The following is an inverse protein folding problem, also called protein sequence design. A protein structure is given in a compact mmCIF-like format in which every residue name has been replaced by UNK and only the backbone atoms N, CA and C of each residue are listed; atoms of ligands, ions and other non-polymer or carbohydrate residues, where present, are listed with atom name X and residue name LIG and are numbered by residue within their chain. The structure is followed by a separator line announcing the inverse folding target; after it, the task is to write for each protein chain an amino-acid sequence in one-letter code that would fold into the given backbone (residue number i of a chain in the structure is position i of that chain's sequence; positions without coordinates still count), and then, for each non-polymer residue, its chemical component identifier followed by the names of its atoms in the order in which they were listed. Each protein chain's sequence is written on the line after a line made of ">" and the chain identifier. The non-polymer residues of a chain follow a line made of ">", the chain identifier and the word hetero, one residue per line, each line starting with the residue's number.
data_IF_895067114995
#
_entry.id   IF_895067114995
#
_cell.length_a   1.000
_cell.length_b   1.000
_cell.length_c   1.000
_cell.angle_alpha   90.00
_cell.angle_beta   90.00
_cell.angle_gamma   90.00
#
_symmetry.space_group_name_H-M   'P 1'
#
loop_
_entity.id
_entity.type
_entity.pdbx_description
1 polymer ?
2 water ?
#
# COMPACT_ATOMS: atom_id res chain seq x y z
N UNK A 2 25.65 -6.73 -12.33
CA UNK A 2 24.97 -6.29 -11.10
C UNK A 2 24.56 -7.42 -10.15
N UNK A 3 24.50 -7.10 -8.86
CA UNK A 3 24.14 -8.07 -7.84
C UNK A 3 22.82 -7.70 -7.17
N UNK A 4 22.00 -8.70 -6.84
CA UNK A 4 20.70 -8.47 -6.21
C UNK A 4 20.67 -8.77 -4.72
N UNK A 5 20.78 -7.72 -3.90
CA UNK A 5 20.73 -7.89 -2.46
C UNK A 5 19.38 -7.49 -1.87
N UNK A 6 19.00 -8.16 -0.79
CA UNK A 6 17.78 -7.84 -0.07
C UNK A 6 18.22 -7.71 1.38
N UNK A 7 17.97 -6.55 1.97
CA UNK A 7 18.34 -6.33 3.36
C UNK A 7 17.05 -6.42 4.16
N UNK A 8 17.05 -7.24 5.20
CA UNK A 8 15.86 -7.42 6.04
C UNK A 8 16.17 -8.32 7.24
N UNK A 9 15.23 -8.46 8.16
CA UNK A 9 15.45 -9.24 9.37
C UNK A 9 15.40 -10.75 9.27
N UNK A 10 15.91 -11.42 10.30
CA UNK A 10 15.96 -12.87 10.36
C UNK A 10 14.61 -13.53 10.11
N UNK A 11 13.52 -12.87 10.49
CA UNK A 11 12.20 -13.46 10.33
C UNK A 11 11.50 -13.21 9.01
N UNK A 12 10.38 -13.90 8.83
CA UNK A 12 9.58 -13.78 7.61
C UNK A 12 9.08 -12.36 7.38
N UNK A 13 8.32 -11.88 8.35
CA UNK A 13 7.77 -10.54 8.30
C UNK A 13 7.30 -10.08 6.94
N UNK A 14 7.70 -8.85 6.60
CA UNK A 14 7.34 -8.19 5.37
C UNK A 14 8.21 -8.59 4.18
N UNK A 15 9.41 -9.08 4.44
CA UNK A 15 10.29 -9.44 3.36
C UNK A 15 10.11 -10.79 2.74
N UNK A 16 9.53 -11.73 3.50
CA UNK A 16 9.34 -13.07 3.01
C UNK A 16 8.76 -13.24 1.62
N UNK A 17 7.68 -12.49 1.27
CA UNK A 17 7.11 -12.64 -0.07
C UNK A 17 8.12 -12.27 -1.14
N UNK A 18 9.02 -11.35 -0.82
CA UNK A 18 10.04 -10.94 -1.77
C UNK A 18 10.99 -12.12 -1.95
N UNK A 19 11.29 -12.81 -0.86
CA UNK A 19 12.18 -13.98 -0.92
C UNK A 19 11.51 -15.04 -1.76
N UNK A 20 10.24 -15.30 -1.48
CA UNK A 20 9.49 -16.30 -2.25
C UNK A 20 9.50 -16.00 -3.74
N UNK A 21 9.56 -14.71 -4.07
CA UNK A 21 9.56 -14.26 -5.45
C UNK A 21 10.87 -14.57 -6.17
N UNK A 22 11.99 -14.21 -5.56
CA UNK A 22 13.29 -14.44 -6.15
C UNK A 22 13.50 -15.93 -6.44
N UNK A 23 12.90 -16.79 -5.62
CA UNK A 23 13.02 -18.23 -5.80
C UNK A 23 12.02 -18.68 -6.86
N UNK A 24 10.75 -18.36 -6.63
CA UNK A 24 9.70 -18.69 -7.58
C UNK A 24 10.12 -18.27 -8.99
N UNK A 25 10.89 -17.20 -9.08
CA UNK A 25 11.35 -16.71 -10.38
C UNK A 25 12.59 -17.47 -10.81
N UNK A 26 13.54 -17.62 -9.88
CA UNK A 26 14.75 -18.32 -10.19
C UNK A 26 15.92 -17.39 -10.37
N UNK A 27 15.72 -16.11 -10.09
CA UNK A 27 16.83 -15.20 -10.23
C UNK A 27 17.61 -15.24 -8.93
N UNK A 28 18.92 -15.21 -9.10
CA UNK A 28 19.89 -15.30 -8.03
C UNK A 28 20.04 -13.99 -7.26
N UNK A 29 19.89 -14.05 -5.94
CA UNK A 29 20.04 -12.87 -5.09
C UNK A 29 20.62 -13.26 -3.73
N UNK A 30 21.28 -12.30 -3.07
CA UNK A 30 21.87 -12.54 -1.75
C UNK A 30 21.17 -11.78 -0.62
N UNK A 31 20.98 -12.44 0.51
CA UNK A 31 20.30 -11.85 1.66
C UNK A 31 21.17 -11.29 2.76
N UNK A 32 20.80 -10.10 3.24
CA UNK A 32 21.53 -9.44 4.30
C UNK A 32 20.64 -9.37 5.54
N UNK A 33 20.41 -10.51 6.18
CA UNK A 33 19.58 -10.53 7.39
C UNK A 33 20.12 -9.51 8.37
N UNK A 35 19.78 -7.68 12.28
CA UNK A 35 19.37 -7.99 13.63
C UNK A 35 18.36 -6.97 14.14
N UNK A 36 17.11 -7.40 14.33
CA UNK A 36 16.08 -6.48 14.82
C UNK A 36 16.42 -6.10 16.26
N UNK A 37 17.18 -6.97 16.91
CA UNK A 37 17.60 -6.78 18.30
C UNK A 37 19.02 -6.24 18.36
N UNK A 38 19.44 -5.49 17.35
CA UNK A 38 20.81 -4.98 17.33
C UNK A 38 21.02 -3.84 16.36
N UNK A 39 19.97 -3.45 15.66
CA UNK A 39 20.10 -2.35 14.70
C UNK A 39 20.62 -1.06 15.34
N UNK A 40 21.84 -0.66 14.97
CA UNK A 40 22.41 0.55 15.52
C UNK A 40 21.69 1.76 14.95
N UNK A 41 21.14 2.58 15.84
CA UNK A 41 20.38 3.78 15.49
C UNK A 41 20.78 4.47 14.18
N UNK A 42 22.07 4.76 14.02
CA UNK A 42 22.53 5.44 12.81
C UNK A 42 22.54 4.59 11.55
N UNK A 43 22.39 3.27 11.72
CA UNK A 43 22.35 2.35 10.59
C UNK A 43 20.96 2.49 9.95
N UNK A 44 19.96 2.56 10.81
CA UNK A 44 18.58 2.71 10.38
C UNK A 44 18.40 4.05 9.68
N UNK A 45 18.98 5.09 10.25
CA UNK A 45 18.87 6.44 9.71
C UNK A 45 19.35 6.58 8.26
N UNK A 46 20.42 5.87 7.92
CA UNK A 46 20.98 5.94 6.57
C UNK A 46 20.36 4.97 5.57
N UNK A 47 19.16 4.48 5.87
CA UNK A 47 18.47 3.58 4.96
C UNK A 47 17.50 4.46 4.19
N UNK A 48 17.41 4.27 2.85
CA UNK A 48 16.54 5.04 1.94
C UNK A 48 15.33 5.77 2.54
N UNK A 50 14.48 5.06 5.95
CA UNK A 50 14.73 4.57 7.29
C UNK A 50 13.93 3.33 7.69
N UNK A 51 13.90 2.33 6.80
CA UNK A 51 13.16 1.09 7.08
C UNK A 51 13.52 -0.05 6.12
N UNK A 52 13.50 -1.28 6.63
CA UNK A 52 13.75 -2.47 5.85
C UNK A 52 12.42 -3.05 5.40
N UNK A 53 12.40 -3.91 4.38
CA UNK A 53 13.52 -4.41 3.59
C UNK A 53 13.97 -3.41 2.53
N UNK A 54 15.13 -3.68 1.94
CA UNK A 54 15.66 -2.82 0.91
C UNK A 54 16.23 -3.65 -0.23
N UNK A 55 15.74 -3.40 -1.43
CA UNK A 55 16.23 -4.10 -2.59
C UNK A 55 17.48 -3.38 -3.04
N UNK A 56 18.47 -4.17 -3.44
CA UNK A 56 19.73 -3.67 -3.94
C UNK A 56 20.03 -4.40 -5.23
N UNK A 57 20.27 -3.64 -6.28
CA UNK A 57 20.63 -4.19 -7.57
C UNK A 57 21.82 -3.34 -7.93
N UNK A 58 22.90 -3.53 -7.19
CA UNK A 58 24.13 -2.78 -7.41
C UNK A 58 24.00 -1.31 -7.12
N UNK A 59 24.01 -0.94 -5.84
CA UNK A 59 23.92 0.47 -5.54
C UNK A 59 22.72 1.20 -6.12
N UNK A 60 21.61 0.47 -6.19
CA UNK A 60 20.33 0.99 -6.64
C UNK A 60 19.49 0.49 -5.48
N UNK A 61 18.74 1.37 -4.82
CA UNK A 61 17.97 0.88 -3.70
C UNK A 61 16.47 1.12 -3.84
N UNK A 62 15.69 0.17 -3.34
CA UNK A 62 14.24 0.27 -3.39
C UNK A 62 13.74 -0.01 -1.98
N UNK A 63 13.25 1.03 -1.28
CA UNK A 63 12.73 0.98 0.09
C UNK A 63 11.35 0.45 0.51
N UNK A 64 10.55 -0.15 -0.37
CA UNK A 64 9.25 -0.63 0.13
C UNK A 64 8.90 -2.08 -0.18
N UNK A 65 8.38 -2.81 0.80
CA UNK A 65 8.01 -4.19 0.56
C UNK A 65 7.15 -4.26 -0.71
N UNK A 66 6.13 -3.43 -0.77
CA UNK A 66 5.25 -3.41 -1.92
C UNK A 66 5.90 -2.89 -3.18
N UNK A 67 6.72 -1.85 -3.03
CA UNK A 67 7.41 -1.28 -4.18
C UNK A 67 8.37 -2.34 -4.71
N UNK A 68 9.12 -2.94 -3.81
CA UNK A 68 10.07 -3.97 -4.14
C UNK A 68 9.38 -5.14 -4.80
N UNK A 69 8.27 -5.61 -4.26
CA UNK A 69 7.57 -6.73 -4.89
C UNK A 69 7.17 -6.40 -6.34
N UNK A 70 6.31 -5.42 -6.51
CA UNK A 70 5.84 -5.01 -7.83
C UNK A 70 7.01 -4.76 -8.78
N UNK A 71 8.05 -4.08 -8.30
CA UNK A 71 9.20 -3.82 -9.15
C UNK A 71 9.75 -5.10 -9.74
N UNK A 72 10.17 -6.01 -8.85
CA UNK A 72 10.73 -7.28 -9.25
C UNK A 72 9.70 -8.07 -10.01
N UNK A 73 8.55 -8.29 -9.36
CA UNK A 73 7.47 -9.05 -9.97
C UNK A 73 7.25 -8.65 -11.43
N UNK A 74 7.35 -7.37 -11.75
CA UNK A 74 7.19 -6.92 -13.14
C UNK A 74 8.37 -7.44 -13.96
N UNK A 75 9.60 -7.20 -13.48
CA UNK A 75 10.82 -7.65 -14.13
C UNK A 75 10.85 -9.18 -14.26
N UNK A 76 10.37 -9.86 -13.22
CA UNK A 76 10.38 -11.31 -13.20
C UNK A 76 9.19 -11.98 -13.84
N UNK A 77 8.16 -11.21 -14.17
CA UNK A 77 6.99 -11.79 -14.81
C UNK A 77 5.90 -12.42 -13.94
N UNK A 78 5.64 -11.89 -12.74
CA UNK A 78 4.58 -12.43 -11.88
C UNK A 78 3.78 -11.28 -11.26
N UNK A 79 3.61 -10.22 -12.04
CA UNK A 79 2.87 -9.05 -11.58
C UNK A 79 1.44 -9.11 -12.08
N UNK A 80 1.20 -9.99 -13.05
CA UNK A 80 -0.11 -10.13 -13.65
C UNK A 80 0.10 -9.98 -15.15
N UNK A 81 -0.76 -10.58 -15.96
CA UNK A 81 -0.61 -10.49 -17.41
C UNK A 81 -0.99 -9.15 -18.03
N UNK A 82 -2.28 -8.97 -18.25
CA UNK A 82 -2.81 -7.75 -18.84
C UNK A 82 -2.74 -6.63 -17.81
N UNK A 83 -2.75 -5.36 -18.28
CA UNK A 83 -2.71 -4.21 -17.37
C UNK A 83 -3.84 -4.25 -16.36
N UNK A 84 -4.98 -4.79 -16.78
CA UNK A 84 -6.14 -4.88 -15.92
C UNK A 84 -5.91 -5.94 -14.86
N UNK A 85 -5.24 -7.02 -15.25
CA UNK A 85 -4.96 -8.10 -14.32
C UNK A 85 -3.96 -7.60 -13.27
N UNK A 86 -2.93 -6.91 -13.72
CA UNK A 86 -1.94 -6.33 -12.84
C UNK A 86 -2.58 -5.43 -11.80
N UNK A 87 -3.47 -4.55 -12.27
CA UNK A 87 -4.18 -3.63 -11.40
C UNK A 87 -4.91 -4.37 -10.30
N UNK A 88 -5.37 -5.58 -10.62
CA UNK A 88 -6.08 -6.34 -9.61
C UNK A 88 -5.11 -6.95 -8.63
N UNK A 89 -3.96 -7.38 -9.13
CA UNK A 89 -2.94 -7.94 -8.23
C UNK A 89 -2.58 -6.81 -7.26
N UNK A 90 -2.40 -5.59 -7.79
CA UNK A 90 -2.08 -4.43 -6.97
C UNK A 90 -3.17 -4.20 -5.94
N UNK A 91 -4.40 -4.40 -6.37
CA UNK A 91 -5.54 -4.21 -5.49
C UNK A 91 -5.62 -5.27 -4.42
N UNK A 92 -5.44 -6.52 -4.78
CA UNK A 92 -5.50 -7.59 -3.79
C UNK A 92 -4.37 -7.34 -2.81
N UNK A 93 -3.25 -6.81 -3.29
CA UNK A 93 -2.11 -6.52 -2.42
C UNK A 93 -2.46 -5.44 -1.39
N UNK A 94 -3.09 -4.37 -1.85
CA UNK A 94 -3.51 -3.30 -0.98
C UNK A 94 -4.46 -3.84 0.10
N UNK A 95 -5.34 -4.74 -0.31
CA UNK A 95 -6.31 -5.33 0.61
C UNK A 95 -5.57 -6.05 1.73
N UNK A 96 -4.64 -6.91 1.34
CA UNK A 96 -3.82 -7.67 2.27
C UNK A 96 -3.23 -6.69 3.29
N UNK A 97 -2.69 -5.60 2.77
CA UNK A 97 -2.08 -4.58 3.60
C UNK A 97 -3.09 -4.00 4.57
N UNK A 98 -4.26 -3.63 4.08
CA UNK A 98 -5.29 -3.09 4.96
C UNK A 98 -5.54 -4.13 6.04
N UNK A 99 -5.63 -5.39 5.65
CA UNK A 99 -5.87 -6.45 6.61
C UNK A 99 -4.72 -6.57 7.57
N UNK A 100 -3.51 -6.71 7.02
CA UNK A 100 -2.33 -6.82 7.86
C UNK A 100 -2.43 -5.82 9.01
N UNK A 101 -2.65 -4.55 8.68
CA UNK A 101 -2.78 -3.54 9.70
C UNK A 101 -3.77 -3.93 10.81
N UNK A 102 -4.79 -4.71 10.48
CA UNK A 102 -5.74 -5.11 11.50
C UNK A 102 -5.10 -6.20 12.37
N UNK A 103 -4.49 -7.18 11.71
CA UNK A 103 -3.85 -8.28 12.43
C UNK A 103 -2.88 -7.78 13.48
N UNK A 104 -2.07 -6.79 13.12
CA UNK A 104 -1.12 -6.24 14.06
C UNK A 104 -1.95 -5.68 15.20
N UNK A 105 -2.94 -4.86 14.84
CA UNK A 105 -3.84 -4.25 15.80
C UNK A 105 -4.42 -5.25 16.77
N UNK A 106 -4.32 -6.53 16.43
CA UNK A 106 -4.85 -7.58 17.28
C UNK A 106 -3.72 -8.20 18.09
N UNK A 107 -2.79 -8.84 17.39
CA UNK A 107 -1.63 -9.48 18.03
C UNK A 107 -1.14 -8.63 19.19
N UNK A 108 -1.14 -7.32 18.97
CA UNK A 108 -0.71 -6.35 19.97
C UNK A 108 -1.59 -6.48 21.21
N UNK A 109 -2.89 -6.28 21.02
CA UNK A 109 -3.86 -6.37 22.10
C UNK A 109 -4.04 -7.80 22.59
N UNK A 110 -3.56 -8.76 21.81
CA UNK A 110 -3.67 -10.17 22.15
C UNK A 110 -2.75 -10.56 23.31
N UNK A 111 -1.87 -9.66 23.73
CA UNK A 111 -0.97 -9.95 24.86
C UNK A 111 -0.57 -8.71 25.65
N UNK A 112 -1.45 -7.71 25.62
CA UNK A 112 -1.24 -6.46 26.34
C UNK A 112 -2.19 -6.45 27.53
N UNK A 113 -1.66 -6.44 28.74
CA UNK A 113 -2.53 -6.47 29.90
C UNK A 113 -2.97 -7.91 30.15
N UNK A 118 -8.95 -10.94 32.07
CA UNK A 118 -8.92 -9.98 30.96
C UNK A 118 -9.10 -10.72 29.64
N UNK A 119 -10.30 -11.23 29.43
CA UNK A 119 -10.64 -11.96 28.20
C UNK A 119 -11.24 -10.99 27.20
N UNK A 120 -10.40 -10.09 26.67
CA UNK A 120 -10.85 -9.11 25.71
C UNK A 120 -11.12 -9.68 24.34
N UNK A 121 -12.12 -10.53 24.28
CA UNK A 121 -12.54 -11.14 23.05
C UNK A 121 -13.30 -10.08 22.27
N UNK A 122 -13.72 -9.01 22.93
CA UNK A 122 -14.46 -7.97 22.22
C UNK A 122 -13.61 -7.41 21.08
N UNK A 123 -12.31 -7.20 21.36
CA UNK A 123 -11.43 -6.71 20.33
C UNK A 123 -11.33 -7.84 19.32
N UNK A 124 -11.54 -9.06 19.81
CA UNK A 124 -11.52 -10.25 18.98
C UNK A 124 -12.83 -10.37 18.17
N UNK A 125 -13.82 -9.53 18.51
CA UNK A 125 -15.12 -9.47 17.83
C UNK A 125 -15.15 -8.05 17.27
N UNK A 126 -14.07 -7.74 16.56
CA UNK A 126 -13.77 -6.43 15.98
C UNK A 126 -12.72 -6.86 14.94
N UNK A 127 -11.94 -7.88 15.30
CA UNK A 127 -10.91 -8.44 14.44
C UNK A 127 -11.52 -9.41 13.44
N UNK A 128 -12.41 -10.28 13.92
CA UNK A 128 -13.08 -11.25 13.05
C UNK A 128 -13.87 -10.58 11.92
N UNK A 129 -14.65 -9.53 12.25
CA UNK A 129 -15.42 -8.86 11.19
C UNK A 129 -14.51 -8.27 10.12
N UNK A 130 -13.23 -8.10 10.47
CA UNK A 130 -12.24 -7.58 9.53
C UNK A 130 -11.64 -8.83 8.89
N UNK A 131 -11.36 -9.79 9.75
CA UNK A 131 -10.78 -11.06 9.36
C UNK A 131 -11.66 -11.68 8.27
N UNK A 132 -12.93 -11.89 8.58
CA UNK A 132 -13.85 -12.50 7.63
C UNK A 132 -14.05 -11.70 6.36
N UNK A 133 -14.39 -10.42 6.48
CA UNK A 133 -14.58 -9.58 5.31
C UNK A 133 -13.44 -9.89 4.36
N UNK A 134 -12.24 -9.67 4.87
CA UNK A 134 -11.00 -9.93 4.13
C UNK A 134 -11.07 -11.30 3.46
N UNK A 135 -11.27 -12.34 4.25
CA UNK A 135 -11.33 -13.69 3.72
C UNK A 135 -12.39 -13.86 2.62
N UNK A 136 -13.53 -13.18 2.77
CA UNK A 136 -14.61 -13.27 1.79
C UNK A 136 -14.17 -12.71 0.44
N UNK A 137 -13.89 -11.42 0.40
CA UNK A 137 -13.44 -10.81 -0.85
C UNK A 137 -12.35 -11.72 -1.40
N UNK A 138 -11.58 -12.32 -0.50
CA UNK A 138 -10.51 -13.21 -0.90
C UNK A 138 -11.08 -14.48 -1.51
N UNK A 139 -12.22 -14.93 -0.99
CA UNK A 139 -12.88 -16.13 -1.51
C UNK A 139 -13.53 -15.83 -2.86
N UNK A 140 -14.12 -14.65 -2.99
CA UNK A 140 -14.78 -14.26 -4.23
C UNK A 140 -13.86 -14.44 -5.41
N UNK A 141 -12.63 -13.94 -5.29
CA UNK A 141 -11.64 -14.07 -6.36
C UNK A 141 -11.34 -15.55 -6.52
N UNK A 142 -11.07 -16.18 -5.40
CA UNK A 142 -10.75 -17.60 -5.37
C UNK A 142 -11.74 -18.46 -6.13
N UNK A 143 -13.02 -18.05 -6.13
CA UNK A 143 -14.06 -18.78 -6.86
C UNK A 143 -13.97 -18.43 -8.34
N UNK A 144 -14.14 -17.13 -8.62
CA UNK A 144 -14.07 -16.58 -9.97
C UNK A 144 -12.78 -17.05 -10.64
N UNK A 145 -11.95 -17.78 -9.90
CA UNK A 145 -10.68 -18.26 -10.42
C UNK A 145 -10.76 -19.58 -11.16
N UNK A 146 -10.03 -19.63 -12.26
CA UNK A 146 -9.97 -20.81 -13.11
C UNK A 146 -8.59 -21.42 -13.01
N UNK A 147 -7.70 -20.72 -12.32
CA UNK A 147 -6.34 -21.19 -12.17
C UNK A 147 -6.03 -21.74 -10.78
N UNK A 148 -6.83 -21.32 -9.80
CA UNK A 148 -6.61 -21.77 -8.44
C UNK A 148 -5.83 -20.70 -7.71
N UNK A 149 -5.41 -19.69 -8.47
CA UNK A 149 -4.66 -18.55 -7.95
C UNK A 149 -5.60 -17.35 -7.86
N UNK A 150 -5.37 -16.49 -6.87
CA UNK A 150 -6.22 -15.31 -6.68
C UNK A 150 -6.68 -14.63 -7.95
N UNK A 151 -5.74 -14.23 -8.81
CA UNK A 151 -6.11 -13.59 -10.05
C UNK A 151 -5.11 -13.98 -11.14
N UNK A 152 -5.60 -13.99 -12.37
CA UNK A 152 -4.77 -14.36 -13.50
C UNK A 152 -4.79 -15.84 -13.81
N UNK A 153 -4.20 -16.20 -14.95
CA UNK A 153 -4.13 -17.59 -15.39
C UNK A 153 -3.08 -18.37 -14.59
N UNK A 154 -2.21 -17.64 -13.89
CA UNK A 154 -1.17 -18.28 -13.09
C UNK A 154 -0.92 -17.56 -11.75
N UNK A 155 0.18 -17.92 -11.10
CA UNK A 155 0.59 -17.36 -9.82
C UNK A 155 0.93 -15.89 -10.02
N UNK A 156 0.86 -15.12 -8.94
CA UNK A 156 1.16 -13.69 -8.95
C UNK A 156 1.80 -13.34 -7.63
N UNK A 157 2.55 -12.25 -7.59
CA UNK A 157 3.19 -11.86 -6.32
C UNK A 157 2.13 -11.58 -5.26
N UNK A 158 0.87 -11.45 -5.70
CA UNK A 158 -0.23 -11.21 -4.78
C UNK A 158 -0.46 -12.45 -3.94
N UNK A 159 -0.41 -13.62 -4.58
CA UNK A 159 -0.61 -14.89 -3.89
C UNK A 159 0.47 -15.06 -2.84
N UNK A 160 1.70 -14.80 -3.25
CA UNK A 160 2.83 -14.93 -2.35
C UNK A 160 2.48 -14.21 -1.06
N UNK A 161 2.10 -12.94 -1.19
CA UNK A 161 1.74 -12.11 -0.06
C UNK A 161 0.59 -12.67 0.78
N UNK A 162 -0.43 -13.20 0.12
CA UNK A 162 -1.59 -13.71 0.84
C UNK A 162 -1.38 -15.04 1.58
N UNK A 163 -0.73 -16.00 0.93
CA UNK A 163 -0.51 -17.28 1.61
C UNK A 163 0.45 -17.11 2.77
N UNK A 164 1.53 -16.36 2.60
CA UNK A 164 2.46 -16.17 3.70
C UNK A 164 1.70 -15.74 4.95
N UNK A 165 0.92 -14.67 4.85
CA UNK A 165 0.14 -14.21 5.99
C UNK A 165 -0.72 -15.33 6.54
N UNK A 166 -1.30 -16.14 5.65
CA UNK A 166 -2.14 -17.27 6.07
C UNK A 166 -1.35 -18.21 6.97
N UNK A 167 -0.05 -18.32 6.71
CA UNK A 167 0.82 -19.16 7.53
C UNK A 167 0.93 -18.56 8.91
N UNK A 168 1.39 -17.31 8.96
CA UNK A 168 1.55 -16.68 10.24
C UNK A 168 0.24 -16.58 10.99
N UNK A 169 -0.87 -16.30 10.29
CA UNK A 169 -2.15 -16.20 10.99
C UNK A 169 -2.38 -17.54 11.67
N UNK A 170 -1.95 -18.59 10.97
CA UNK A 170 -2.08 -19.96 11.44
C UNK A 170 -1.39 -20.10 12.78
N UNK A 171 -0.11 -19.74 12.79
CA UNK A 171 0.72 -19.81 13.99
C UNK A 171 0.09 -19.06 15.16
N UNK A 172 -0.69 -18.04 14.84
CA UNK A 172 -1.39 -17.26 15.86
C UNK A 172 -2.75 -17.90 16.09
N UNK A 173 -2.96 -19.06 15.45
CA UNK A 173 -4.20 -19.80 15.57
C UNK A 173 -5.45 -19.14 15.04
N UNK A 174 -5.27 -18.02 14.33
CA UNK A 174 -6.40 -17.29 13.79
C UNK A 174 -6.81 -17.80 12.40
N UNK A 175 -6.51 -19.07 12.12
CA UNK A 175 -6.87 -19.64 10.82
C UNK A 175 -6.77 -21.16 10.84
N UNK A 176 -7.81 -21.81 10.33
CA UNK A 176 -7.87 -23.28 10.28
C UNK A 176 -8.01 -23.83 8.85
N UNK A 177 -6.98 -24.52 8.37
CA UNK A 177 -6.97 -25.09 7.02
C UNK A 177 -8.29 -25.75 6.59
N UNK A 178 -8.94 -26.48 7.49
CA UNK A 178 -10.19 -27.16 7.15
C UNK A 178 -11.42 -26.24 7.19
N UNK A 179 -11.46 -25.34 8.18
CA UNK A 179 -12.55 -24.40 8.33
C UNK A 179 -12.70 -23.56 7.06
N UNK A 180 -11.59 -23.36 6.35
CA UNK A 180 -11.58 -22.60 5.11
C UNK A 180 -10.98 -23.45 4.01
N UNK A 181 -11.79 -24.35 3.50
CA UNK A 181 -11.43 -25.27 2.44
C UNK A 181 -10.84 -24.64 1.18
N UNK A 182 -11.19 -23.39 0.90
CA UNK A 182 -10.70 -22.72 -0.30
C UNK A 182 -9.36 -22.02 -0.13
N UNK A 183 -9.29 -21.07 0.81
CA UNK A 183 -8.07 -20.34 1.09
C UNK A 183 -6.94 -21.33 1.39
N UNK A 184 -7.28 -22.44 2.04
CA UNK A 184 -6.29 -23.45 2.36
C UNK A 184 -5.80 -24.02 1.04
N UNK A 185 -6.74 -24.30 0.15
CA UNK A 185 -6.42 -24.85 -1.16
C UNK A 185 -5.38 -23.95 -1.83
N UNK A 186 -5.59 -22.64 -1.73
CA UNK A 186 -4.68 -21.67 -2.31
C UNK A 186 -3.29 -21.86 -1.74
N UNK A 187 -3.19 -21.78 -0.41
CA UNK A 187 -1.92 -21.91 0.30
C UNK A 187 -1.10 -23.11 -0.15
N UNK A 188 -1.78 -24.20 -0.51
CA UNK A 188 -1.09 -25.40 -0.96
C UNK A 188 -0.43 -25.15 -2.32
N UNK A 189 -1.18 -24.54 -3.22
CA UNK A 189 -0.67 -24.25 -4.56
C UNK A 189 0.59 -23.42 -4.59
N UNK A 190 0.73 -22.51 -3.63
CA UNK A 190 1.90 -21.64 -3.62
C UNK A 190 3.16 -22.29 -3.04
N UNK A 191 3.02 -22.90 -1.87
CA UNK A 191 4.12 -23.57 -1.18
C UNK A 191 4.77 -24.65 -2.03
N UNK A 192 3.92 -25.40 -2.72
CA UNK A 192 4.33 -26.49 -3.59
C UNK A 192 4.85 -26.04 -4.94
N UNK A 193 4.59 -24.77 -5.28
CA UNK A 193 5.02 -24.25 -6.56
C UNK A 193 6.52 -24.47 -6.80
N UNK A 194 6.87 -25.00 -7.96
CA UNK A 194 8.29 -25.24 -8.26
C UNK A 194 9.15 -23.99 -8.00
N UNK A 195 10.20 -24.16 -7.21
CA UNK A 195 11.08 -23.07 -6.86
C UNK A 195 10.79 -22.72 -5.41
N UNK A 196 9.52 -22.44 -5.13
CA UNK A 196 9.11 -22.10 -3.78
C UNK A 196 9.27 -23.35 -2.94
N UNK A 197 8.72 -24.45 -3.45
CA UNK A 197 8.79 -25.74 -2.76
C UNK A 197 10.20 -26.01 -2.25
N UNK A 198 11.16 -25.98 -3.16
CA UNK A 198 12.54 -26.21 -2.77
C UNK A 198 12.83 -25.25 -1.62
N UNK A 199 12.96 -23.98 -1.95
CA UNK A 199 13.25 -22.93 -0.97
C UNK A 199 12.61 -23.09 0.41
N UNK A 200 11.29 -23.20 0.48
CA UNK A 200 10.59 -23.35 1.75
C UNK A 200 11.07 -24.59 2.49
N UNK A 201 11.59 -25.56 1.76
CA UNK A 201 12.07 -26.77 2.38
C UNK A 201 13.34 -26.47 3.17
N UNK A 202 14.17 -25.57 2.63
CA UNK A 202 15.42 -25.19 3.28
C UNK A 202 15.36 -23.99 4.23
N UNK A 203 14.18 -23.42 4.46
CA UNK A 203 14.10 -22.28 5.36
C UNK A 203 13.72 -22.72 6.77
N UNK A 204 14.19 -21.99 7.79
CA UNK A 204 13.93 -22.28 9.21
C UNK A 204 12.45 -22.33 9.58
N UNK A 205 12.00 -23.49 10.02
CA UNK A 205 10.61 -23.70 10.40
C UNK A 205 10.35 -22.94 11.71
N UNK B 2 -13.27 5.60 -24.72
CA UNK B 2 -13.48 4.98 -23.40
C UNK B 2 -13.95 5.99 -22.34
N UNK B 3 -15.00 5.63 -21.60
CA UNK B 3 -15.55 6.50 -20.56
C UNK B 3 -15.15 6.06 -19.17
N UNK B 4 -14.61 7.00 -18.40
CA UNK B 4 -14.16 6.73 -17.05
C UNK B 4 -15.21 7.09 -15.99
N UNK B 5 -15.43 6.18 -15.04
CA UNK B 5 -16.38 6.41 -13.97
C UNK B 5 -15.76 6.07 -12.61
N UNK B 6 -15.79 7.04 -11.70
CA UNK B 6 -15.25 6.88 -10.34
C UNK B 6 -16.31 7.02 -9.25
N UNK B 7 -16.63 5.92 -8.60
CA UNK B 7 -17.62 5.92 -7.53
C UNK B 7 -16.92 6.10 -6.19
N UNK B 8 -17.19 7.22 -5.50
CA UNK B 8 -16.58 7.50 -4.21
C UNK B 8 -17.46 8.40 -3.31
N UNK B 9 -16.96 8.71 -2.12
CA UNK B 9 -17.68 9.53 -1.17
C UNK B 9 -17.58 11.04 -1.41
N UNK B 10 -18.28 11.81 -0.57
CA UNK B 10 -18.31 13.26 -0.70
C UNK B 10 -16.96 13.93 -0.47
N UNK B 11 -16.22 13.45 0.53
CA UNK B 11 -14.91 14.03 0.88
C UNK B 11 -13.75 13.74 -0.06
N UNK B 12 -12.54 14.10 0.39
CA UNK B 12 -11.33 13.91 -0.39
C UNK B 12 -10.66 12.56 -0.05
N UNK B 13 -10.43 12.31 1.23
CA UNK B 13 -9.81 11.07 1.68
C UNK B 13 -8.84 10.39 0.72
N UNK B 14 -9.22 9.21 0.25
CA UNK B 14 -8.41 8.42 -0.67
C UNK B 14 -8.70 8.68 -2.14
N UNK B 15 -9.88 9.18 -2.45
CA UNK B 15 -10.23 9.42 -3.84
C UNK B 15 -9.82 10.76 -4.41
N UNK B 16 -9.43 11.71 -3.56
CA UNK B 16 -9.07 13.01 -4.09
C UNK B 16 -7.88 12.95 -5.03
N UNK B 17 -6.83 12.20 -4.63
CA UNK B 17 -5.67 12.12 -5.51
C UNK B 17 -6.04 11.58 -6.90
N UNK B 18 -6.95 10.62 -6.92
CA UNK B 18 -7.42 10.01 -8.16
C UNK B 18 -8.14 11.08 -8.97
N UNK B 19 -8.81 11.99 -8.26
CA UNK B 19 -9.53 13.09 -8.88
C UNK B 19 -8.52 14.03 -9.52
N UNK B 20 -7.56 14.49 -8.72
CA UNK B 20 -6.51 15.37 -9.20
C UNK B 20 -5.77 14.69 -10.35
N UNK B 21 -5.72 13.36 -10.32
CA UNK B 21 -5.05 12.61 -11.37
C UNK B 21 -5.78 12.85 -12.70
N UNK B 22 -7.07 12.54 -12.75
CA UNK B 22 -7.87 12.74 -13.95
C UNK B 22 -7.75 14.17 -14.49
N UNK B 23 -7.69 15.13 -13.58
CA UNK B 23 -7.56 16.53 -13.97
C UNK B 23 -6.18 16.82 -14.48
N UNK B 24 -5.18 16.26 -13.82
CA UNK B 24 -3.79 16.47 -14.23
C UNK B 24 -3.63 15.97 -15.66
N UNK B 25 -4.25 14.83 -15.95
CA UNK B 25 -4.15 14.23 -17.28
C UNK B 25 -5.26 14.74 -18.18
N UNK B 26 -6.06 15.65 -17.64
CA UNK B 26 -7.15 16.22 -18.42
C UNK B 26 -8.07 15.24 -19.12
N UNK B 27 -8.33 14.10 -18.51
CA UNK B 27 -9.22 13.14 -19.12
C UNK B 27 -10.50 13.21 -18.29
N UNK B 28 -11.58 13.57 -18.96
CA UNK B 28 -12.87 13.71 -18.28
C UNK B 28 -13.39 12.39 -17.76
N UNK B 29 -14.01 12.44 -16.58
CA UNK B 29 -14.59 11.26 -15.94
C UNK B 29 -15.87 11.63 -15.22
N UNK B 30 -16.75 10.65 -15.03
CA UNK B 30 -18.03 10.83 -14.36
C UNK B 30 -17.94 10.35 -12.91
N UNK B 31 -18.21 11.23 -11.95
CA UNK B 31 -18.14 10.83 -10.56
C UNK B 31 -19.48 10.61 -9.87
N UNK B 32 -19.72 9.36 -9.50
CA UNK B 32 -20.92 8.94 -8.79
C UNK B 32 -20.66 9.08 -7.30
N UNK B 33 -21.24 10.11 -6.69
CA UNK B 33 -21.04 10.34 -5.27
C UNK B 33 -21.86 9.41 -4.39
N UNK B 35 -23.03 8.52 -0.20
CA UNK B 35 -23.31 9.18 1.05
C UNK B 35 -22.93 8.26 2.21
N UNK B 36 -21.85 8.59 2.93
CA UNK B 36 -21.43 7.75 4.05
C UNK B 36 -22.42 7.84 5.23
N UNK B 37 -23.27 8.86 5.16
CA UNK B 37 -24.29 9.13 6.17
C UNK B 37 -25.58 8.41 5.84
N UNK B 38 -25.63 7.83 4.64
CA UNK B 38 -26.81 7.11 4.19
C UNK B 38 -26.43 6.05 3.17
N UNK B 39 -25.44 5.22 3.51
CA UNK B 39 -25.02 4.14 2.63
C UNK B 39 -25.76 2.91 3.09
N UNK B 40 -26.10 2.02 2.15
CA UNK B 40 -26.80 0.80 2.52
C UNK B 40 -25.84 -0.38 2.52
N UNK B 41 -26.01 -1.28 3.48
CA UNK B 41 -25.15 -2.44 3.62
C UNK B 41 -25.06 -3.26 2.34
N UNK B 42 -26.21 -3.61 1.77
CA UNK B 42 -26.22 -4.41 0.56
C UNK B 42 -25.53 -3.71 -0.60
N UNK B 43 -25.51 -2.37 -0.58
CA UNK B 43 -24.85 -1.65 -1.64
C UNK B 43 -23.32 -1.70 -1.49
N UNK B 44 -22.83 -1.57 -0.26
CA UNK B 44 -21.38 -1.61 0.00
C UNK B 44 -20.88 -3.04 -0.17
N UNK B 45 -21.75 -3.96 0.21
CA UNK B 45 -21.47 -5.39 0.16
C UNK B 45 -21.37 -5.88 -1.28
N UNK B 46 -21.71 -5.01 -2.23
CA UNK B 46 -21.68 -5.36 -3.65
C UNK B 46 -20.59 -4.61 -4.42
N UNK B 47 -19.73 -3.92 -3.70
CA UNK B 47 -18.64 -3.18 -4.30
C UNK B 47 -17.55 -4.23 -4.55
N UNK B 48 -16.71 -4.03 -5.57
CA UNK B 48 -15.65 -4.98 -5.89
C UNK B 48 -14.96 -5.58 -4.66
N UNK B 50 -15.81 -4.42 -1.40
CA UNK B 50 -16.65 -3.91 -0.33
C UNK B 50 -16.21 -2.60 0.27
N UNK B 51 -15.63 -1.75 -0.56
CA UNK B 51 -15.17 -0.44 -0.14
C UNK B 51 -14.93 0.43 -1.36
N UNK B 52 -15.12 1.72 -1.20
CA UNK B 52 -14.89 2.68 -2.26
C UNK B 52 -13.46 3.19 -2.03
N UNK B 53 -12.87 3.88 -3.02
CA UNK B 53 -13.47 4.17 -4.31
C UNK B 53 -13.40 2.97 -5.23
N UNK B 54 -14.03 3.07 -6.39
CA UNK B 54 -14.00 2.02 -7.40
C UNK B 54 -14.03 2.68 -8.76
N UNK B 55 -13.11 2.27 -9.63
CA UNK B 55 -13.01 2.79 -10.97
C UNK B 55 -13.76 1.89 -11.92
N UNK B 56 -14.35 2.50 -12.93
CA UNK B 56 -15.10 1.77 -13.93
C UNK B 56 -14.71 2.36 -15.26
N UNK B 57 -14.22 1.53 -16.17
CA UNK B 57 -13.83 2.01 -17.49
C UNK B 57 -14.36 1.04 -18.53
N UNK B 58 -15.45 1.44 -19.17
CA UNK B 58 -16.07 0.60 -20.17
C UNK B 58 -16.11 -0.83 -19.62
N UNK B 59 -16.91 -1.04 -18.58
CA UNK B 59 -17.03 -2.37 -18.01
C UNK B 59 -16.04 -2.76 -16.92
N UNK B 60 -14.75 -2.64 -17.20
CA UNK B 60 -13.72 -2.99 -16.24
C UNK B 60 -13.96 -2.32 -14.90
N UNK B 61 -13.83 -3.10 -13.83
CA UNK B 61 -14.01 -2.57 -12.47
C UNK B 61 -12.73 -2.72 -11.69
N UNK B 62 -12.33 -1.66 -11.00
CA UNK B 62 -11.11 -1.66 -10.21
C UNK B 62 -11.27 -0.97 -8.86
N UNK B 63 -11.18 -1.73 -7.77
CA UNK B 63 -11.31 -1.15 -6.43
C UNK B 63 -9.89 -0.89 -5.92
N UNK B 64 -9.80 -0.23 -4.76
CA UNK B 64 -8.51 0.07 -4.14
C UNK B 64 -7.83 1.29 -4.71
N UNK B 65 -7.94 2.40 -3.99
CA UNK B 65 -7.36 3.66 -4.42
C UNK B 65 -5.96 3.46 -4.96
N UNK B 66 -5.14 2.75 -4.19
CA UNK B 66 -3.77 2.52 -4.60
C UNK B 66 -3.69 1.94 -6.00
N UNK B 67 -4.41 0.86 -6.22
CA UNK B 67 -4.44 0.17 -7.51
C UNK B 67 -4.96 1.11 -8.58
N UNK B 68 -6.05 1.80 -8.26
CA UNK B 68 -6.67 2.72 -9.21
C UNK B 68 -5.69 3.83 -9.57
N UNK B 69 -5.12 4.46 -8.56
CA UNK B 69 -4.16 5.52 -8.81
C UNK B 69 -3.14 5.08 -9.86
N UNK B 70 -2.47 3.98 -9.60
CA UNK B 70 -1.44 3.46 -10.50
C UNK B 70 -1.93 3.11 -11.90
N UNK B 71 -3.11 2.51 -11.98
CA UNK B 71 -3.71 2.10 -13.25
C UNK B 71 -3.86 3.26 -14.20
N UNK B 72 -4.37 4.37 -13.67
CA UNK B 72 -4.60 5.58 -14.44
C UNK B 72 -3.28 6.29 -14.67
N UNK B 73 -2.57 6.58 -13.57
CA UNK B 73 -1.28 7.25 -13.67
C UNK B 73 -0.43 6.54 -14.73
N UNK B 74 -0.60 5.23 -14.81
CA UNK B 74 0.14 4.41 -15.77
C UNK B 74 -0.27 4.71 -17.19
N UNK B 75 -1.57 4.75 -17.44
CA UNK B 75 -2.06 5.05 -18.76
C UNK B 75 -1.76 6.49 -19.11
N UNK B 76 -2.12 7.42 -18.22
CA UNK B 76 -1.90 8.84 -18.47
C UNK B 76 -0.44 9.22 -18.34
N UNK B 77 0.41 8.25 -18.07
CA UNK B 77 1.82 8.56 -17.97
C UNK B 77 2.25 9.44 -16.81
N UNK B 78 1.73 9.15 -15.63
CA UNK B 78 2.11 9.90 -14.42
C UNK B 78 2.40 8.92 -13.31
N UNK B 79 2.87 7.73 -13.71
CA UNK B 79 3.22 6.65 -12.79
C UNK B 79 4.72 6.58 -12.57
N UNK B 80 5.50 7.11 -13.53
CA UNK B 80 6.96 7.11 -13.41
C UNK B 80 7.62 7.16 -14.78
N UNK B 81 8.77 7.84 -14.87
CA UNK B 81 9.48 7.97 -16.14
C UNK B 81 10.32 6.77 -16.58
N UNK B 82 10.50 5.79 -15.70
CA UNK B 82 11.24 4.57 -16.01
C UNK B 82 10.81 3.51 -15.03
N UNK B 83 11.11 2.24 -15.33
CA UNK B 83 10.74 1.14 -14.44
C UNK B 83 11.21 1.35 -13.00
N UNK B 84 12.36 2.01 -12.84
CA UNK B 84 12.93 2.23 -11.53
C UNK B 84 12.36 3.44 -10.80
N UNK B 85 12.01 4.49 -11.54
CA UNK B 85 11.41 5.66 -10.93
C UNK B 85 10.00 5.28 -10.51
N UNK B 86 9.32 4.53 -11.37
CA UNK B 86 7.99 4.07 -11.07
C UNK B 86 7.99 3.40 -9.70
N UNK B 87 8.95 2.52 -9.44
CA UNK B 87 8.98 1.82 -8.17
C UNK B 87 9.14 2.80 -7.01
N UNK B 88 9.88 3.88 -7.23
CA UNK B 88 10.07 4.88 -6.17
C UNK B 88 8.75 5.61 -5.99
N UNK B 89 8.03 5.83 -7.08
CA UNK B 89 6.72 6.45 -6.95
C UNK B 89 6.00 5.49 -6.01
N UNK B 90 5.89 4.23 -6.40
CA UNK B 90 5.23 3.25 -5.54
C UNK B 90 5.82 3.27 -4.12
N UNK B 91 7.07 3.69 -4.02
CA UNK B 91 7.76 3.75 -2.74
C UNK B 91 7.26 4.90 -1.89
N UNK B 92 7.35 6.13 -2.40
CA UNK B 92 6.87 7.27 -1.64
C UNK B 92 5.39 7.05 -1.28
N UNK B 93 4.61 6.57 -2.24
CA UNK B 93 3.20 6.31 -1.99
C UNK B 93 3.01 5.39 -0.78
N UNK B 94 3.76 4.30 -0.72
CA UNK B 94 3.67 3.36 0.40
C UNK B 94 4.02 4.06 1.70
N UNK B 95 5.07 4.90 1.65
CA UNK B 95 5.49 5.64 2.83
C UNK B 95 4.28 6.41 3.29
N UNK B 96 3.63 7.06 2.33
CA UNK B 96 2.43 7.85 2.60
C UNK B 96 1.40 6.99 3.29
N UNK B 97 0.96 5.94 2.62
CA UNK B 97 -0.04 5.06 3.19
C UNK B 97 0.31 4.71 4.64
N UNK B 98 1.60 4.47 4.90
CA UNK B 98 2.08 4.14 6.25
C UNK B 98 1.81 5.25 7.26
N UNK B 99 2.20 6.46 6.88
CA UNK B 99 2.01 7.65 7.69
C UNK B 99 0.53 7.92 7.86
N UNK B 100 -0.18 7.86 6.75
CA UNK B 100 -1.61 8.09 6.72
C UNK B 100 -2.29 7.31 7.81
N UNK B 101 -1.75 6.12 8.11
CA UNK B 101 -2.32 5.27 9.12
C UNK B 101 -1.89 5.69 10.52
N UNK B 102 -0.76 6.36 10.61
CA UNK B 102 -0.27 6.82 11.91
C UNK B 102 -1.02 8.10 12.22
N UNK B 103 -1.32 8.88 11.19
CA UNK B 103 -2.05 10.12 11.34
C UNK B 103 -3.49 9.82 11.79
N UNK B 104 -4.16 8.92 11.08
CA UNK B 104 -5.53 8.56 11.42
C UNK B 104 -5.57 8.11 12.86
N UNK B 105 -4.53 7.43 13.31
CA UNK B 105 -4.48 6.96 14.69
C UNK B 105 -4.53 8.15 15.65
N UNK B 106 -3.81 9.22 15.31
CA UNK B 106 -3.79 10.42 16.14
C UNK B 106 -5.15 11.09 16.02
N UNK B 107 -5.45 11.58 14.83
CA UNK B 107 -6.72 12.25 14.54
C UNK B 107 -7.87 11.54 15.24
N UNK B 108 -7.90 10.21 15.12
CA UNK B 108 -8.93 9.42 15.78
C UNK B 108 -8.40 8.98 17.14
N UNK B 109 -8.31 9.92 18.07
CA UNK B 109 -7.81 9.64 19.43
C UNK B 109 -7.56 10.94 20.20
N UNK B 110 -7.61 12.07 19.49
CA UNK B 110 -7.41 13.37 20.12
C UNK B 110 -8.75 13.93 20.58
N UNK B 111 -9.80 13.13 20.40
CA UNK B 111 -11.16 13.50 20.79
C UNK B 111 -11.73 12.36 21.64
N UNK B 112 -10.83 11.64 22.31
CA UNK B 112 -11.20 10.51 23.16
C UNK B 112 -11.48 10.95 24.59
N UNK B 113 -10.49 11.61 25.21
CA UNK B 113 -10.67 12.08 26.57
C UNK B 113 -10.04 13.45 26.75
N UNK B 118 -7.43 17.87 30.61
CA UNK B 118 -6.95 16.64 30.00
C UNK B 118 -5.83 16.89 28.99
N UNK B 119 -4.60 16.90 29.47
CA UNK B 119 -3.46 17.11 28.60
C UNK B 119 -3.01 15.76 28.07
N UNK B 120 -3.10 15.60 26.75
CA UNK B 120 -2.72 14.35 26.13
C UNK B 120 -1.81 14.58 24.93
N UNK B 121 -0.85 15.47 25.11
CA UNK B 121 0.11 15.75 24.05
C UNK B 121 1.10 14.61 24.16
N UNK B 122 0.79 13.68 25.06
CA UNK B 122 1.61 12.48 25.27
C UNK B 122 1.46 11.59 24.05
N UNK B 123 0.22 11.44 23.57
CA UNK B 123 -0.03 10.63 22.40
C UNK B 123 0.33 11.46 21.19
N UNK B 124 0.64 12.73 21.43
CA UNK B 124 1.05 13.66 20.39
C UNK B 124 2.57 13.49 20.31
N UNK B 125 3.07 12.42 20.95
CA UNK B 125 4.50 12.08 20.97
C UNK B 125 4.74 10.65 20.47
N UNK B 126 3.99 10.31 19.43
CA UNK B 126 4.05 9.05 18.73
C UNK B 126 3.92 9.57 17.32
N UNK B 127 3.03 10.57 17.19
CA UNK B 127 2.71 11.23 15.93
C UNK B 127 3.79 12.21 15.50
N UNK B 128 4.07 13.20 16.35
CA UNK B 128 5.09 14.18 16.00
C UNK B 128 6.38 13.46 15.61
N UNK B 129 6.78 12.44 16.36
CA UNK B 129 8.01 11.72 16.01
C UNK B 129 7.84 11.09 14.63
N UNK B 130 6.74 10.36 14.45
CA UNK B 130 6.46 9.69 13.18
C UNK B 130 6.33 10.71 12.04
N UNK B 131 5.51 11.72 12.25
CA UNK B 131 5.31 12.75 11.26
C UNK B 131 6.68 13.32 10.86
N UNK B 132 7.50 13.60 11.86
CA UNK B 132 8.83 14.17 11.65
C UNK B 132 9.70 13.30 10.76
N UNK B 133 9.83 12.03 11.12
CA UNK B 133 10.62 11.11 10.31
C UNK B 133 10.05 11.18 8.91
N UNK B 134 8.75 10.95 8.78
CA UNK B 134 8.07 11.01 7.50
C UNK B 134 8.50 12.23 6.71
N UNK B 135 8.47 13.39 7.35
CA UNK B 135 8.86 14.65 6.70
C UNK B 135 10.32 14.70 6.29
N UNK B 136 11.18 14.02 7.05
CA UNK B 136 12.61 13.95 6.75
C UNK B 136 12.78 13.21 5.44
N UNK B 137 12.25 12.00 5.39
CA UNK B 137 12.31 11.18 4.19
C UNK B 137 11.78 11.99 3.00
N UNK B 138 10.72 12.76 3.24
CA UNK B 138 10.13 13.57 2.18
C UNK B 138 11.04 14.74 1.82
N UNK B 139 11.72 15.28 2.83
CA UNK B 139 12.63 16.39 2.61
C UNK B 139 13.94 15.85 2.07
N UNK B 140 14.11 14.54 2.16
CA UNK B 140 15.32 13.92 1.63
C UNK B 140 15.19 13.89 0.13
N UNK B 141 14.05 13.40 -0.34
CA UNK B 141 13.78 13.33 -1.77
C UNK B 141 13.72 14.74 -2.33
N UNK B 142 13.18 15.66 -1.53
CA UNK B 142 13.06 17.05 -1.95
C UNK B 142 14.44 17.69 -1.97
N UNK B 143 15.17 17.48 -0.89
CA UNK B 143 16.52 18.01 -0.77
C UNK B 143 17.22 17.75 -2.10
N UNK B 144 17.20 16.49 -2.53
CA UNK B 144 17.82 16.07 -3.79
C UNK B 144 17.06 16.68 -4.96
N UNK B 145 16.08 15.94 -5.46
CA UNK B 145 15.25 16.35 -6.58
C UNK B 145 15.57 17.67 -7.22
N UNK B 146 15.73 17.63 -8.54
CA UNK B 146 16.04 18.78 -9.36
C UNK B 146 14.90 19.12 -10.33
N UNK B 147 13.66 18.96 -9.88
CA UNK B 147 12.49 19.26 -10.70
C UNK B 147 11.38 19.84 -9.85
N UNK B 148 11.52 19.72 -8.53
CA UNK B 148 10.50 20.25 -7.65
C UNK B 148 9.54 19.16 -7.20
N UNK B 149 9.36 18.14 -8.02
CA UNK B 149 8.48 17.05 -7.66
C UNK B 149 9.30 16.04 -6.86
N UNK B 150 8.63 15.22 -6.05
CA UNK B 150 9.34 14.25 -5.23
C UNK B 150 10.35 13.39 -6.01
N UNK B 151 9.88 12.72 -7.05
CA UNK B 151 10.76 11.87 -7.86
C UNK B 151 10.36 12.00 -9.31
N UNK B 152 11.36 12.01 -10.19
CA UNK B 152 11.08 12.12 -11.60
C UNK B 152 11.36 13.52 -12.10
N UNK B 153 11.30 13.69 -13.42
CA UNK B 153 11.54 14.96 -14.05
C UNK B 153 10.22 15.72 -14.11
N UNK B 154 9.15 15.05 -13.69
CA UNK B 154 7.84 15.68 -13.72
C UNK B 154 6.96 15.22 -12.57
N UNK B 155 5.71 15.64 -12.61
CA UNK B 155 4.75 15.31 -11.56
C UNK B 155 4.23 13.87 -11.69
N UNK B 156 4.14 13.19 -10.55
CA UNK B 156 3.65 11.81 -10.52
C UNK B 156 2.59 11.70 -9.42
N UNK B 157 1.79 10.64 -9.48
CA UNK B 157 0.75 10.49 -8.49
C UNK B 157 1.26 10.42 -7.07
N UNK B 158 2.57 10.58 -6.89
CA UNK B 158 3.12 10.56 -5.54
C UNK B 158 3.06 11.96 -4.96
N UNK B 159 3.23 12.95 -5.84
CA UNK B 159 3.19 14.36 -5.45
C UNK B 159 1.77 14.70 -5.00
N UNK B 160 0.79 14.21 -5.76
CA UNK B 160 -0.60 14.42 -5.42
C UNK B 160 -0.85 13.78 -4.04
N UNK B 161 -0.82 12.46 -4.01
CA UNK B 161 -1.02 11.70 -2.78
C UNK B 161 -0.39 12.33 -1.51
N UNK B 162 0.78 12.93 -1.64
CA UNK B 162 1.48 13.53 -0.51
C UNK B 162 0.98 14.92 -0.12
N UNK B 163 0.66 15.75 -1.12
CA UNK B 163 0.19 17.10 -0.83
C UNK B 163 -1.27 17.12 -0.37
N UNK B 164 -2.14 16.41 -1.07
CA UNK B 164 -3.54 16.39 -0.66
C UNK B 164 -3.58 16.12 0.83
N UNK B 165 -2.58 15.39 1.32
CA UNK B 165 -2.49 15.06 2.73
C UNK B 165 -1.89 16.19 3.54
N UNK B 166 -1.06 17.01 2.89
CA UNK B 166 -0.45 18.14 3.58
C UNK B 166 -1.59 19.11 3.87
N UNK B 167 -2.63 19.01 3.03
CA UNK B 167 -3.80 19.86 3.16
C UNK B 167 -4.58 19.47 4.40
N UNK B 168 -5.02 18.22 4.45
CA UNK B 168 -5.74 17.76 5.61
C UNK B 168 -4.86 17.88 6.83
N UNK B 169 -3.57 17.66 6.66
CA UNK B 169 -2.65 17.79 7.79
C UNK B 169 -2.77 19.22 8.28
N UNK B 170 -2.63 20.14 7.33
CA UNK B 170 -2.72 21.57 7.58
C UNK B 170 -3.98 21.87 8.37
N UNK B 171 -5.12 21.44 7.83
CA UNK B 171 -6.40 21.66 8.49
C UNK B 171 -6.52 21.11 9.90
N UNK B 172 -5.76 20.08 10.23
CA UNK B 172 -5.80 19.56 11.60
C UNK B 172 -4.72 20.26 12.42
N UNK B 173 -4.20 21.34 11.83
CA UNK B 173 -3.17 22.12 12.50
C UNK B 173 -1.97 21.28 12.87
N UNK B 174 -1.54 20.43 11.92
CA UNK B 174 -0.39 19.57 12.12
C UNK B 174 0.68 19.85 11.06
N UNK B 175 0.44 20.87 10.24
CA UNK B 175 1.40 21.26 9.21
C UNK B 175 1.53 22.78 9.08
N UNK B 176 2.60 23.33 9.64
CA UNK B 176 2.85 24.77 9.56
C UNK B 176 3.69 25.02 8.31
N UNK B 177 3.08 25.60 7.27
CA UNK B 177 3.79 25.87 6.03
C UNK B 177 5.12 26.58 6.29
N UNK B 178 5.16 27.39 7.35
CA UNK B 178 6.38 28.13 7.71
C UNK B 178 7.59 27.21 7.90
N UNK B 179 7.58 26.50 9.02
CA UNK B 179 8.66 25.60 9.41
C UNK B 179 9.14 24.66 8.33
N UNK B 180 8.24 24.26 7.43
CA UNK B 180 8.60 23.37 6.35
C UNK B 180 8.58 24.11 5.03
N UNK B 181 9.69 24.79 4.75
CA UNK B 181 9.84 25.54 3.52
C UNK B 181 9.74 24.62 2.31
N UNK B 182 10.54 23.55 2.34
CA UNK B 182 10.60 22.60 1.23
C UNK B 182 9.27 21.99 0.81
N UNK B 183 8.56 21.37 1.74
CA UNK B 183 7.28 20.75 1.40
C UNK B 183 6.32 21.83 0.92
N UNK B 184 6.40 22.99 1.58
CA UNK B 184 5.55 24.11 1.22
C UNK B 184 5.66 24.33 -0.28
N UNK B 185 6.90 24.43 -0.75
CA UNK B 185 7.19 24.66 -2.17
C UNK B 185 6.49 23.65 -3.07
N UNK B 186 6.59 22.38 -2.70
CA UNK B 186 6.00 21.28 -3.45
C UNK B 186 4.48 21.43 -3.57
N UNK B 187 3.83 21.64 -2.43
CA UNK B 187 2.38 21.82 -2.35
C UNK B 187 2.01 22.92 -3.32
N UNK B 188 2.81 23.97 -3.30
CA UNK B 188 2.61 25.10 -4.18
C UNK B 188 2.79 24.63 -5.63
N UNK B 189 3.90 23.94 -5.88
CA UNK B 189 4.21 23.48 -7.21
C UNK B 189 3.12 22.62 -7.86
N UNK B 190 2.53 21.72 -7.09
CA UNK B 190 1.50 20.85 -7.62
C UNK B 190 0.09 21.44 -7.71
N UNK B 191 -0.20 22.42 -6.85
CA UNK B 191 -1.51 23.09 -6.81
C UNK B 191 -1.66 24.04 -8.01
N UNK B 192 -0.58 24.71 -8.34
CA UNK B 192 -0.56 25.66 -9.45
C UNK B 192 -0.42 24.94 -10.80
N UNK B 193 -0.01 23.67 -10.74
CA UNK B 193 0.18 22.87 -11.95
C UNK B 193 -1.07 22.85 -12.79
N UNK B 194 -0.96 23.20 -14.08
CA UNK B 194 -2.10 23.23 -15.01
C UNK B 194 -2.95 21.97 -14.98
N UNK B 195 -4.27 22.18 -14.99
CA UNK B 195 -5.21 21.07 -14.94
C UNK B 195 -5.73 21.00 -13.52
N UNK B 196 -4.80 21.10 -12.57
CA UNK B 196 -5.13 21.06 -11.15
C UNK B 196 -5.51 22.44 -10.64
N UNK B 197 -4.85 23.48 -11.14
CA UNK B 197 -5.20 24.83 -10.71
C UNK B 197 -6.67 25.10 -11.00
N UNK B 198 -7.12 24.78 -12.20
CA UNK B 198 -8.51 24.97 -12.59
C UNK B 198 -9.41 24.11 -11.70
N UNK B 199 -9.01 22.86 -11.49
CA UNK B 199 -9.78 21.95 -10.68
C UNK B 199 -9.87 22.46 -9.24
N UNK B 200 -8.73 22.53 -8.57
CA UNK B 200 -8.70 22.99 -7.18
C UNK B 200 -9.49 24.29 -7.09
N UNK B 201 -9.65 24.96 -8.22
CA UNK B 201 -10.40 26.22 -8.26
C UNK B 201 -11.86 26.02 -7.85
N UNK B 202 -12.65 25.40 -8.72
CA UNK B 202 -14.06 25.16 -8.48
C UNK B 202 -14.36 24.03 -7.50
N UNK B 203 -13.32 23.51 -6.88
CA UNK B 203 -13.41 22.41 -5.91
C UNK B 203 -14.09 22.81 -4.59
N UNK B 204 -15.17 22.10 -4.21
CA UNK B 204 -15.90 22.40 -2.97
C UNK B 204 -14.97 22.34 -1.78
N UNK B 205 -14.41 23.51 -1.45
CA UNK B 205 -13.48 23.72 -0.34
C UNK B 205 -13.90 23.04 0.97
#
# INVERSE_FOLDING_TARGET
>A
XPSYKLTYFFFRGLGEPIRLLFHLAGVQFEEVRXNPDQTWLDIKDSTPXKQLPVLNIDGFELPQSGAILRYLARKFGFAGKTPEEEAWVDAVHDLFKDFLAEFKKFAAERRSGKSAEEVEKFRSEFFLPARNTYFNILNGLLEKSNSGFLIGSDITFADLVVVDNLLTLKNYGLFDESEFTKLAALREKVNSYPGIKEYIAKRPVTEY
>B
XPSYKLTYFFFRGLGEPIRLLFHLAGVQFEEVRXNPDQTWLDIKDSTPXKQLPVLNIDGFELPQSGAILRYLARKFGFAGKTPEEEAWVDAVHDLFKDFLAEFKKFAAERRSGKSAEEVEKFRSEFFLPARNTYFNILNGLLEKSNSGFLIGSDITFADLVVVDNLLTLKNYGLFDESEFTKLAALREKVNSYPGIKEYIAKRPVTEY
#
